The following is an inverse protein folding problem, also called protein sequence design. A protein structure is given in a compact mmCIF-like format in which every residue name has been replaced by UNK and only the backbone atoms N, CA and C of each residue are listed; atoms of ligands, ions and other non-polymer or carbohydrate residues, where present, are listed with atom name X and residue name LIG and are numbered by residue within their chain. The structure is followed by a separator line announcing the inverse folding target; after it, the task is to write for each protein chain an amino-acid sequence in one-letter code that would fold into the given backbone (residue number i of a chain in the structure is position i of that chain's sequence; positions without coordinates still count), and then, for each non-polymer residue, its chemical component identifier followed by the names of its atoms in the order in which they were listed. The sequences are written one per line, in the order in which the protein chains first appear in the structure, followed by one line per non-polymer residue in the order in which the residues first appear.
data_IF_659334975399
#
_entry.id   IF_659334975399
#
_cell.length_a   1.000
_cell.length_b   1.000
_cell.length_c   1.000
_cell.angle_alpha   90.00
_cell.angle_beta   90.00
_cell.angle_gamma   90.00
#
_symmetry.space_group_name_H-M   'P 1'
#
loop_
_entity.id
_entity.type
_entity.pdbx_description
1 polymer ?
#
# COMPACT_ATOMS: atom_id res chain seq x y z
N UNK A 1 -16.01 3.90 16.02
CA UNK A 1 -16.29 3.14 14.96
C UNK A 1 -14.93 2.01 15.17
N UNK A 2 -15.43 0.82 14.68
CA UNK A 2 -13.91 -0.29 15.02
C UNK A 2 -13.84 -0.29 13.52
N UNK A 3 -12.58 -0.66 13.25
CA UNK A 3 -11.63 -0.66 11.91
C UNK A 3 -11.96 -2.46 11.47
N UNK A 4 -12.57 -2.13 10.71
CA UNK A 4 -12.57 -3.51 10.36
C UNK A 4 -12.57 -3.72 8.67
N UNK A 5 -11.26 -4.48 8.23
CA UNK A 5 -11.13 -4.30 6.34
C UNK A 5 -10.47 -5.73 6.55
N UNK A 6 -11.24 -6.51 5.36
CA UNK A 6 -11.54 -7.46 5.46
C UNK A 6 -10.97 -7.72 3.68
N UNK A 7 -11.52 -7.17 2.74
CA UNK A 7 -11.51 -7.05 1.71
C UNK A 7 -11.17 -5.43 0.68
N UNK A 8 -11.04 -5.51 -0.24
CA UNK A 8 -11.50 -4.08 -1.28
C UNK A 8 -12.08 -4.04 -1.94
N UNK A 9 -13.52 -4.64 -1.77
CA UNK A 9 -14.87 -4.12 -2.29
C UNK A 9 -16.01 -3.73 -1.66
N UNK A 10 -15.76 -3.97 -0.04
CA UNK A 10 -16.74 -3.77 0.74
C UNK A 10 -16.85 -2.41 1.10
N UNK A 11 -18.23 -1.91 1.69
CA UNK A 11 -18.44 -0.59 1.80
C UNK A 11 -17.33 0.45 2.48
N UNK A 12 -16.61 1.31 1.69
CA UNK A 12 -15.82 2.30 2.64
C UNK A 12 -16.36 2.75 3.80
N UNK A 13 -16.13 2.77 5.39
CA UNK A 13 -16.52 3.51 6.38
C UNK A 13 -15.43 4.41 6.44
N UNK A 14 -14.35 4.45 6.25
CA UNK A 14 -13.23 4.80 6.67
C UNK A 14 -11.54 5.20 5.53
N UNK A 15 -11.43 6.22 5.56
CA UNK A 15 -9.80 6.01 4.81
C UNK A 15 -9.04 6.98 4.95
N UNK A 16 -7.76 6.23 5.05
CA UNK A 16 -6.33 7.38 4.86
C UNK A 16 -5.85 8.34 3.78
N UNK A 17 -6.26 9.47 3.79
CA UNK A 17 -5.36 10.26 2.34
C UNK A 17 -4.56 10.58 2.57
N UNK A 18 -3.35 10.87 1.08
CA UNK A 18 -2.50 11.06 1.99
C UNK A 18 -2.28 13.01 1.57
N UNK A 19 -1.23 13.38 1.26
CA UNK A 19 -1.01 14.40 1.59
C UNK A 19 0.49 15.40 0.82
N UNK A 20 0.10 16.12 -0.30
CA UNK A 20 1.01 16.85 -0.72
C UNK A 20 1.91 18.12 -0.16
N UNK A 21 1.10 18.62 1.11
CA UNK A 21 1.82 19.50 1.58
C UNK A 21 3.13 19.04 2.28
N UNK A 22 3.71 20.04 2.65
CA UNK A 22 5.28 20.08 2.39
C UNK A 22 6.19 19.17 1.47
N UNK A 23 5.97 18.43 0.73
CA UNK A 23 5.75 17.06 -0.31
C UNK A 23 7.03 17.58 -0.59
N UNK A 24 8.38 16.30 -0.33
CA UNK A 24 9.89 16.48 -0.37
C UNK A 24 10.48 15.34 -1.50
N UNK A 25 11.05 15.18 -2.61
CA UNK A 25 11.41 13.75 -2.88
C UNK A 25 12.45 13.44 -1.80
N UNK A 26 12.61 12.51 -1.19
CA UNK A 26 13.78 11.66 -0.98
C UNK A 26 15.34 11.25 -1.27
N UNK A 27 15.65 12.34 -1.52
CA UNK A 27 17.15 12.24 -1.86
C UNK A 27 17.90 11.00 -0.87
N UNK A 28 18.10 11.25 0.04
CA UNK A 28 18.56 11.02 0.66
C UNK A 28 18.62 9.27 0.91
N UNK A 29 17.62 8.69 0.69
CA UNK A 29 16.82 7.42 0.44
C UNK A 29 17.23 6.44 -0.71
N UNK A 30 18.28 5.66 -0.49
CA UNK A 30 19.33 5.04 -1.64
C UNK A 30 18.11 3.97 -1.95
N UNK A 31 17.57 3.04 -1.09
CA UNK A 31 17.01 2.16 -1.54
C UNK A 31 15.31 2.56 -2.03
N UNK A 32 14.98 3.67 -1.91
CA UNK A 32 13.95 4.21 -2.67
C UNK A 32 14.29 4.85 -3.63
N UNK A 33 15.43 5.16 -4.36
CA UNK A 33 15.96 5.53 -5.17
C UNK A 33 16.50 4.86 -6.28
N UNK A 34 16.84 3.65 -5.80
CA UNK A 34 17.22 2.72 -6.42
C UNK A 34 15.88 1.65 -6.40
N UNK A 35 14.80 1.74 -6.28
CA UNK A 35 13.39 0.95 -6.77
C UNK A 35 12.89 1.56 -7.60
N UNK A 36 12.87 3.24 -7.46
CA UNK A 36 12.62 4.08 -8.64
C UNK A 36 13.01 3.63 -10.21
N UNK A 37 14.19 4.00 -9.67
CA UNK A 37 15.69 3.61 -10.97
C UNK A 37 15.16 1.90 -11.63
N UNK A 38 14.94 1.03 -11.05
CA UNK A 38 14.33 -0.13 -11.16
C UNK A 38 13.15 -0.28 -11.92
N UNK A 39 12.15 0.19 -11.68
CA UNK A 39 10.64 0.91 -12.58
C UNK A 39 11.23 0.90 -14.02
N UNK A 40 10.96 0.22 -14.99
CA UNK A 40 11.32 0.41 -16.32
C UNK A 40 10.92 1.51 -17.21
N UNK A 41 10.34 2.76 -16.51
CA UNK A 41 10.04 3.88 -16.92
C UNK A 41 11.73 4.46 -16.83
N UNK A 42 12.23 5.21 -18.19
CA UNK A 42 12.69 5.86 -18.35
C UNK A 42 12.22 7.47 -17.96
N UNK A 43 11.91 7.85 -17.20
CA UNK A 43 11.42 8.47 -16.40
C UNK A 43 12.97 9.66 -15.46
N UNK A 44 13.55 10.31 -16.25
CA UNK A 44 14.55 11.41 -15.88
C UNK A 44 13.30 12.01 -14.09
N UNK A 45 13.72 11.83 -13.40
CA UNK A 45 13.27 12.51 -12.33
C UNK A 45 14.08 13.58 -11.94
N UNK A 46 13.55 14.83 -11.61
CA UNK A 46 13.82 15.66 -11.15
C UNK A 46 14.14 15.74 -9.79
N UNK A 47 15.03 15.53 -9.37
CA UNK A 47 15.72 14.64 -7.40
C UNK A 47 15.32 16.15 -7.09
N UNK A 48 14.77 16.00 -5.98
CA UNK A 48 14.72 17.54 -5.45
C UNK A 48 13.62 18.08 -5.35
N UNK A 49 13.31 19.31 -4.71
CA UNK A 49 12.07 19.94 -4.21
C UNK A 49 11.23 20.23 -5.90
N UNK A 50 9.70 19.52 -5.22
CA UNK A 50 8.88 19.49 -6.50
C UNK A 50 8.00 21.10 -6.86
N UNK A 51 7.94 21.50 -7.83
CA UNK A 51 7.34 22.48 -8.14
C UNK A 51 6.21 23.26 -8.12
N UNK A 52 6.07 24.16 -7.53
CA UNK A 52 5.01 24.53 -6.84
C UNK A 52 3.55 24.27 -7.97
N UNK A 53 3.61 24.28 -8.99
CA UNK A 53 2.38 24.06 -9.86
C UNK A 53 2.34 22.63 -9.83
N UNK A 54 2.46 21.43 -10.07
CA UNK A 54 2.65 19.73 -10.05
C UNK A 54 2.18 20.10 -8.24
N UNK A 55 2.77 20.50 -7.40
CA UNK A 55 2.01 20.33 -5.85
C UNK A 55 0.48 21.23 -5.69
N UNK A 56 0.29 21.88 -6.13
CA UNK A 56 -1.15 22.36 -6.75
C UNK A 56 -2.36 22.03 -7.01
N UNK A 57 -1.91 21.18 -8.18
CA UNK A 57 -2.28 20.63 -9.11
C UNK A 57 -3.11 18.99 -8.09
N UNK A 58 -2.05 18.84 -7.61
CA UNK A 58 -1.90 17.31 -6.88
C UNK A 58 -2.89 17.29 -5.60
N UNK A 59 -3.13 19.17 -5.44
CA UNK A 59 -3.51 19.09 -3.97
C UNK A 59 -4.75 19.21 -4.52
N UNK A 60 -5.38 19.94 -5.71
CA UNK A 60 -6.52 20.01 -6.26
C UNK A 60 -7.07 19.17 -6.39
N UNK A 61 -6.56 18.02 -7.02
CA UNK A 61 -7.03 16.50 -7.14
C UNK A 61 -7.70 15.61 -5.74
N UNK A 62 -6.29 15.93 -4.95
CA UNK A 62 -6.86 14.76 -3.44
C UNK A 62 -7.44 16.02 -2.55
N UNK A 63 -8.37 16.96 -2.67
CA UNK A 63 -9.03 17.70 -2.04
C UNK A 63 -10.63 17.07 -3.06
N UNK A 64 -10.63 17.01 -4.23
CA UNK A 64 -11.24 16.33 -5.36
C UNK A 64 -12.16 15.25 -4.82
N UNK A 65 -10.69 13.83 -4.30
CA UNK A 65 -10.85 12.90 -4.35
C UNK A 65 -11.71 13.25 -2.55
N UNK A 66 -11.03 13.64 -1.49
CA UNK A 66 -11.63 14.11 -0.44
C UNK A 66 -13.28 14.38 -0.56
N UNK A 67 -13.44 15.57 -1.16
CA UNK A 67 -14.71 16.03 -0.52
C UNK A 67 -15.77 14.82 -1.60
N UNK A 68 -15.02 14.28 -2.50
CA UNK A 68 -15.92 12.78 -3.51
C UNK A 68 -16.32 11.76 -2.37
N UNK A 69 -15.33 11.51 -1.30
CA UNK A 69 -15.76 10.40 -0.32
C UNK A 69 -16.23 11.15 0.81
N UNK A 70 -16.03 12.21 1.16
CA UNK A 70 -16.77 12.39 2.87
C UNK A 70 -18.57 12.72 2.01
N UNK A 71 -19.04 13.59 0.98
CA UNK A 71 -20.42 13.37 0.34
C UNK A 71 -20.62 12.20 0.39
N UNK A 72 -20.31 11.07 0.08
CA UNK A 72 -20.53 9.60 0.35
C UNK A 72 -20.76 8.82 1.94
N UNK A 73 -20.57 10.19 2.99
CA UNK A 73 -20.35 9.26 4.18
C UNK A 73 -19.06 8.97 4.73
N UNK A 74 -18.26 8.83 3.93
CA UNK A 74 -16.68 8.12 4.00
C UNK A 74 -15.99 9.16 4.98
N UNK A 75 -15.23 8.67 6.46
CA UNK A 75 -14.95 9.50 7.17
C UNK A 75 -13.25 9.17 6.76
N UNK A 76 -12.72 10.45 6.25
CA UNK A 76 -11.52 10.86 5.65
C UNK A 76 -10.56 11.38 6.18
N UNK A 77 -9.02 10.57 6.82
CA UNK A 77 -8.38 11.02 8.00
C UNK A 77 -6.85 11.89 6.99
N UNK A 78 -6.56 12.48 7.29
CA UNK A 78 -5.79 13.16 6.37
C UNK A 78 -4.07 13.02 7.75
N UNK A 79 -3.27 13.33 6.92
CA UNK A 79 -1.88 13.37 7.33
C UNK A 79 -1.56 14.40 8.61
N UNK A 80 -0.74 14.96 9.21
CA UNK A 80 -0.54 16.41 9.57
C UNK A 80 0.98 16.35 9.79
N UNK A 81 1.23 17.30 8.77
CA UNK A 81 2.74 17.50 8.18
C UNK A 81 2.86 18.42 8.67
N UNK A 82 4.65 18.58 9.34
CA UNK A 82 4.98 19.90 9.88
C UNK A 82 6.30 20.08 9.68
N UNK A 83 6.70 18.78 8.59
CA UNK A 83 8.27 18.97 7.49
C UNK A 83 8.30 18.13 6.85
N UNK A 84 9.57 18.44 5.68
CA UNK A 84 9.27 17.82 4.18
C UNK A 84 9.38 16.69 4.38
N UNK A 85 8.50 15.79 3.56
CA UNK A 85 7.96 14.67 3.63
C UNK A 85 7.59 13.44 2.22
N UNK A 86 7.42 12.40 2.15
CA UNK A 86 6.47 12.00 1.37
C UNK A 86 5.18 11.05 2.28
N UNK A 87 4.27 12.04 2.15
CA UNK A 87 3.35 11.43 2.33
C UNK A 87 1.78 11.15 1.58
N UNK A 88 2.35 10.93 0.17
CA UNK A 88 1.21 11.68 -0.82
C UNK A 88 0.76 10.04 -0.86
N UNK A 89 1.22 8.47 -0.65
CA UNK A 89 0.74 7.08 -1.22
C UNK A 89 0.73 6.62 0.09
N UNK A 90 -0.25 6.77 1.49
CA UNK A 90 -0.53 6.01 2.70
C UNK A 90 -0.54 4.59 2.69
N UNK A 91 -1.18 3.95 1.20
CA UNK A 91 -1.59 2.75 0.71
C UNK A 91 -0.04 1.87 0.83
N UNK A 92 1.12 2.73 0.66
CA UNK A 92 2.49 1.53 0.00
C UNK A 92 2.65 1.34 1.74
N UNK A 93 2.26 2.18 2.28
CA UNK A 93 3.09 1.92 3.87
C UNK A 93 1.99 1.48 5.39
N UNK A 94 0.98 1.75 5.24
CA UNK A 94 -0.19 1.74 6.46
C UNK A 94 -1.43 0.40 5.89
N UNK A 95 -1.28 -0.90 6.28
CA UNK A 95 -1.89 -1.54 5.88
C UNK A 95 -3.38 -1.93 7.08
N UNK A 96 -4.50 -1.76 6.11
CA UNK A 96 -5.76 -2.43 7.25
C UNK A 96 -6.42 -3.88 7.25
N UNK A 97 -5.82 -4.73 8.01
CA UNK A 97 -6.66 -6.21 8.31
C UNK A 97 -7.05 -6.72 9.33
N UNK A 98 -8.18 -6.91 8.82
CA UNK A 98 -9.53 -7.12 10.07
C UNK A 98 -9.48 -5.88 10.62
N UNK A 99 -9.29 -5.72 11.98
CA UNK A 99 -9.39 -4.88 13.16
C UNK A 99 -8.03 -4.32 13.34
N UNK A 100 -6.52 -4.65 12.78
CA UNK A 100 -5.50 -3.87 13.17
C UNK A 100 -5.19 -3.34 12.02
N UNK A 101 -5.14 -2.08 12.44
CA UNK A 101 -3.52 -0.97 11.12
C UNK A 101 -1.95 -1.79 11.45
N UNK A 102 -1.64 -1.70 10.66
CA UNK A 102 -0.09 -2.89 10.37
C UNK A 102 0.62 -1.12 9.92
N UNK A 103 1.35 -0.74 10.64
CA UNK A 103 2.98 0.58 9.53
C UNK A 103 3.87 -1.17 9.14
N UNK A 104 3.98 -0.91 8.31
CA UNK A 104 4.54 -2.25 7.67
C UNK A 104 6.01 -1.86 7.36
N UNK A 105 7.18 -2.92 7.56
CA UNK A 105 8.37 -3.00 7.26
C UNK A 105 9.27 -2.74 6.31
N UNK A 106 8.45 -1.63 5.49
CA UNK A 106 9.49 -0.86 4.78
C UNK A 106 10.52 -0.97 4.22
N UNK A 107 11.56 -1.32 3.49
CA UNK A 107 13.06 -0.97 3.16
C UNK A 107 13.42 1.01 3.26
N UNK A 108 12.26 1.48 2.52
CA UNK A 108 12.59 3.09 2.65
C UNK A 108 12.41 3.68 3.50
N UNK A 109 13.72 3.90 3.97
CA UNK A 109 13.84 5.09 5.51
C UNK A 109 13.31 6.05 5.14
N UNK A 110 13.07 6.97 4.49
CA UNK A 110 11.79 8.11 4.26
C UNK A 110 10.69 7.67 4.28
N UNK A 111 10.42 6.46 4.25
CA UNK A 111 9.10 6.08 4.58
C UNK A 111 8.72 5.90 6.07
N UNK A 112 9.93 5.45 6.78
CA UNK A 112 9.74 4.40 8.08
C UNK A 112 8.71 5.55 8.94
N UNK A 113 7.46 5.45 9.75
CA UNK A 113 6.81 5.87 11.03
C UNK A 113 6.17 7.11 10.55
N UNK A 114 5.76 6.80 9.11
CA UNK A 114 4.41 7.40 8.40
C UNK A 114 3.57 7.62 9.24
N UNK A 115 3.17 6.26 9.81
CA UNK A 115 1.74 6.25 10.36
C UNK A 115 1.67 7.40 11.42
N UNK A 116 3.04 7.87 12.19
CA UNK A 116 3.02 9.16 13.17
C UNK A 116 1.83 10.13 12.31
N UNK A 117 2.18 10.41 11.42
CA UNK A 117 1.19 11.45 10.22
C UNK A 117 -0.12 11.55 10.39
N UNK A 118 -0.87 10.24 11.18
CA UNK A 118 -2.00 10.05 11.28
C UNK A 118 -2.35 9.76 12.55
N UNK A 119 -2.31 10.88 13.78
CA UNK A 119 -2.93 10.26 15.57
C UNK A 119 -3.99 10.41 15.30
N UNK A 120 -4.93 10.15 15.02
CA UNK A 120 -6.44 9.80 14.66
C UNK A 120 -6.72 8.83 14.66
N UNK A 121 -5.96 7.58 13.84
CA UNK A 121 -5.84 6.47 14.04
C UNK A 121 -6.26 5.84 15.16
N UNK A 122 -5.20 6.33 16.17
CA UNK A 122 -5.20 5.85 17.60
C UNK A 122 -6.84 5.69 18.31
N UNK A 123 -7.40 6.62 17.70
CA UNK A 123 -9.23 6.84 17.89
C UNK A 123 -9.80 5.88 17.15
N UNK A 124 -9.82 5.20 15.88
CA UNK A 124 -10.54 4.31 15.76
C UNK A 124 -10.85 3.18 16.56
N UNK A 125 -10.30 2.57 17.63
CA UNK A 125 -10.14 1.53 18.41
C UNK A 125 -9.80 0.27 17.82
N UNK A 126 -9.02 0.46 17.11
CA UNK A 126 -8.46 -0.78 16.66
C UNK A 126 -6.83 -0.99 17.09
N UNK A 127 -6.59 -2.38 16.47
CA UNK A 127 -5.21 -2.64 17.09
C UNK A 127 -3.76 -2.40 16.23
N UNK A 128 -2.78 -1.64 16.64
CA UNK A 128 -1.96 -0.93 15.96
C UNK A 128 -0.46 -1.74 16.16
N UNK A 129 0.04 -2.39 15.15
CA UNK A 129 1.57 -3.35 15.17
C UNK A 129 2.47 -1.74 14.22
N UNK A 130 3.24 -2.18 14.41
CA UNK A 130 4.23 -1.19 14.19
C UNK A 130 5.74 -2.11 13.71
N UNK A 131 5.65 -2.76 12.63
CA UNK A 131 6.92 -3.41 12.37
C UNK A 131 8.33 -2.99 12.46
N UNK A 132 9.11 -3.66 13.00
CA UNK A 132 10.60 -3.18 12.99
C UNK A 132 11.05 -3.06 11.54
N UNK A 133 12.01 -1.30 11.52
CA UNK A 133 13.04 -1.03 10.49
C UNK A 133 13.77 -2.30 10.23
N UNK A 134 13.64 -2.94 8.20
CA UNK A 134 14.39 -3.75 7.89
C UNK A 134 16.38 -2.97 8.01
N UNK A 135 17.11 -3.90 8.49
CA UNK A 135 18.33 -3.46 8.59
C UNK A 135 19.09 -4.49 7.47
N UNK A 136 18.41 -5.35 7.11
CA UNK A 136 19.25 -6.12 5.92
C UNK A 136 17.85 -6.61 5.01
N UNK A 137 18.00 -7.12 4.20
CA UNK A 137 17.50 -7.92 3.06
C UNK A 137 16.82 -9.20 3.31
N UNK A 138 17.66 -9.64 4.45
CA UNK A 138 17.11 -10.71 5.19
C UNK A 138 15.56 -10.74 6.28
N UNK A 139 16.19 -9.22 6.52
CA UNK A 139 14.36 -9.22 7.84
C UNK A 139 13.17 -8.96 7.16
N UNK A 140 12.52 -8.94 8.16
CA UNK A 140 10.88 -9.17 7.06
C UNK A 140 11.09 -7.77 7.13
N UNK A 141 10.09 -7.63 5.42
CA UNK A 141 10.28 -6.20 4.47
C UNK A 141 9.11 -6.39 3.65
N UNK A 142 8.14 -5.64 3.31
CA UNK A 142 7.07 -5.48 2.40
C UNK A 142 6.86 -3.71 2.49
N UNK A 143 5.86 -3.56 1.53
CA UNK A 143 5.27 -2.53 1.49
C UNK A 143 3.60 -2.98 1.34
N UNK A 144 2.45 -2.26 1.70
CA UNK A 144 1.39 -2.78 1.86
C UNK A 144 1.06 -2.68 0.28
N UNK A 145 1.06 -2.11 -0.36
CA UNK A 145 1.00 -2.40 -1.85
C UNK A 145 1.28 -3.23 -2.29
N UNK A 146 1.83 -3.93 -1.87
CA UNK A 146 2.02 -5.79 -2.01
C UNK A 146 0.70 -6.51 -1.54
N UNK A 147 0.05 -6.03 -1.32
CA UNK A 147 -0.96 -7.41 -0.25
C UNK A 147 -2.35 -6.70 -1.13
N UNK A 148 -3.14 -7.45 -1.74
CA UNK A 148 -4.79 -8.08 -1.70
C UNK A 148 -5.02 -8.47 -1.00
N UNK A 149 -6.55 -7.97 -0.41
CA UNK A 149 -7.20 -8.77 0.40
C UNK A 149 -8.74 -9.23 0.10
N UNK A 150 -8.75 -10.32 0.16
CA UNK A 150 -9.73 -11.23 -0.38
C UNK A 150 -10.45 -11.68 1.25
N UNK A 151 -11.48 -11.26 1.83
CA UNK A 151 -11.80 -11.74 2.39
C UNK A 151 -11.25 -12.02 4.15
N UNK A 152 -10.91 -13.71 3.84
CA UNK A 152 -9.74 -14.79 4.67
C UNK A 152 -8.74 -14.83 4.06
N UNK A 153 -8.19 -14.02 3.10
CA UNK A 153 -6.80 -14.47 2.42
C UNK A 153 -6.05 -13.10 1.96
N UNK A 154 -5.13 -12.92 2.33
CA UNK A 154 -3.98 -11.83 2.01
C UNK A 154 -3.11 -12.83 0.64
N UNK A 155 -3.38 -12.30 -0.36
CA UNK A 155 -2.55 -12.53 -1.74
C UNK A 155 -1.15 -11.16 -1.32
N UNK A 156 -0.08 -12.17 -1.17
CA UNK A 156 1.12 -11.17 -0.90
C UNK A 156 2.18 -11.63 -1.88
N UNK A 157 2.57 -10.22 -2.49
CA UNK A 157 3.37 -10.36 -4.09
C UNK A 157 4.24 -10.18 -3.44
N UNK A 158 5.38 -11.22 -3.40
CA UNK A 158 7.10 -10.76 -3.84
C UNK A 158 7.77 -10.03 -4.88
N UNK A 159 7.88 -8.94 -4.26
CA UNK A 159 9.18 -8.03 -5.40
C UNK A 159 10.26 -7.21 -4.39
N UNK A 160 11.12 -7.03 -5.27
CA UNK A 160 11.89 -5.74 -4.67
C UNK A 160 11.89 -5.22 -3.23
N UNK A 161 10.76 -4.99 -2.91
CA UNK A 161 10.29 -4.41 -1.86
C UNK A 161 9.43 -5.09 -0.81
N UNK A 162 9.34 -6.62 -1.27
CA UNK A 162 8.81 -7.73 -0.11
C UNK A 162 9.30 -8.80 -0.54
N UNK A 163 9.85 -9.41 0.57
CA UNK A 163 10.57 -10.93 0.98
C UNK A 163 9.63 -11.50 1.42
N UNK A 164 9.93 -13.02 1.04
CA UNK A 164 9.32 -14.20 2.35
C UNK A 164 9.17 -14.22 3.46
N UNK A 165 10.57 -13.38 4.51
CA UNK A 165 10.56 -13.09 5.69
C UNK A 165 9.37 -12.23 6.10
N UNK A 166 9.02 -11.22 5.02
CA UNK A 166 7.77 -10.64 5.37
C UNK A 166 6.40 -11.03 5.73
N UNK A 167 6.15 -11.98 4.95
CA UNK A 167 4.99 -12.90 4.44
C UNK A 167 4.98 -13.89 5.99
N UNK A 168 6.01 -14.38 6.45
CA UNK A 168 5.61 -15.13 7.67
C UNK A 168 5.86 -13.97 8.33
N UNK A 169 6.62 -13.34 9.10
CA UNK A 169 6.23 -12.22 9.70
C UNK A 169 4.52 -11.21 9.92
N UNK A 170 3.86 -11.07 8.86
CA UNK A 170 2.72 -10.64 8.47
C UNK A 170 1.48 -11.92 8.95
N UNK A 171 1.86 -13.31 8.32
CA UNK A 171 1.24 -14.16 9.16
C UNK A 171 1.12 -14.39 10.63
N UNK A 172 2.33 -14.12 11.45
CA UNK A 172 2.50 -14.36 12.81
C UNK A 172 1.31 -13.23 13.26
N UNK A 173 1.14 -11.69 12.82
CA UNK A 173 0.43 -11.02 13.27
C UNK A 173 -1.00 -10.97 12.85
N UNK A 174 -1.11 -11.25 11.59
CA UNK A 174 -2.57 -11.47 11.28
C UNK A 174 -3.38 -12.55 11.69
N UNK A 175 -2.81 -13.45 12.54
CA UNK A 175 -3.02 -14.65 13.47
C UNK A 175 -3.79 -15.65 12.60
N UNK A 176 -4.61 -16.56 12.48
CA UNK A 176 -5.82 -17.27 12.47
C UNK A 176 -6.67 -16.97 11.41
N UNK A 177 -6.83 -15.88 11.26
CA UNK A 177 -8.16 -14.87 10.99
C UNK A 177 -8.07 -14.66 9.75
N UNK A 178 -6.85 -14.75 9.14
CA UNK A 178 -6.31 -14.92 7.34
C UNK A 178 -5.15 -15.54 7.16
N UNK A 179 -5.44 -15.97 6.38
CA UNK A 179 -4.06 -16.99 5.43
C UNK A 179 -3.34 -16.05 4.67
N UNK A 180 -2.35 -15.75 4.69
CA UNK A 180 -0.94 -15.16 3.81
C UNK A 180 -0.90 -16.37 2.45
N UNK A 181 -1.18 -15.83 1.59
CA UNK A 181 -0.78 -16.74 0.23
C UNK A 181 -0.21 -15.95 -0.24
N UNK A 182 1.12 -16.55 -0.48
CA UNK A 182 2.33 -16.03 -1.49
C UNK A 182 2.01 -16.46 -2.35
N UNK A 183 2.21 -15.08 -3.37
CA UNK A 183 2.29 -15.13 -4.81
C UNK A 183 3.42 -14.52 -5.21
N UNK A 184 4.15 -15.82 -6.51
CA UNK A 184 5.38 -15.03 -7.24
C UNK A 184 4.75 -14.99 -8.64
N UNK A 185 4.75 -13.36 -8.78
CA UNK A 185 4.27 -13.06 -10.64
C UNK A 185 5.68 -13.36 -11.31
N UNK A 186 5.01 -13.95 -12.47
CA UNK A 186 6.20 -14.50 -13.42
C UNK A 186 7.63 -13.64 -13.54
N UNK A 187 7.41 -11.86 -13.18
CA UNK A 187 8.45 -11.19 -13.59
C UNK A 187 8.22 -10.60 -12.32
N UNK A 188 9.88 -10.39 -11.59
CA UNK A 188 10.13 -9.76 -10.50
C UNK A 188 10.21 -8.18 -10.93
N UNK A 189 9.47 -7.63 -12.03
CA UNK A 189 9.52 -6.22 -11.86
C UNK A 189 8.12 -5.41 -11.46
N UNK A 190 7.58 -6.54 -10.90
CA UNK A 190 5.99 -5.84 -10.83
C UNK A 190 6.37 -5.18 -8.67
N UNK A 191 6.57 -3.95 -8.73
CA UNK A 191 6.22 -3.59 -7.55
C UNK A 191 5.57 -3.32 -6.21
N UNK A 192 4.40 -3.53 -6.93
CA UNK A 192 3.04 -2.97 -6.37
C UNK A 192 2.16 -4.20 -6.81
N UNK A 193 1.39 -4.62 -6.11
CA UNK A 193 0.35 -5.63 -7.11
C UNK A 193 -0.95 -5.04 -7.10
N UNK A 194 -1.28 -4.18 -6.59
CA UNK A 194 -2.69 -2.96 -6.83
C UNK A 194 -2.21 -2.30 -8.42
N UNK A 195 -1.34 -2.01 -8.53
CA UNK A 195 -0.58 -1.65 -10.30
C UNK A 195 -1.24 -2.93 -11.08
N UNK A 196 -1.40 -4.35 -10.71
CA UNK A 196 -1.42 -5.14 -11.31
C UNK A 196 -2.71 -5.97 -11.63
N UNK A 197 -3.19 -5.80 -10.39
CA UNK A 197 -4.49 -6.74 -9.84
C UNK A 197 -5.22 -6.06 -8.81
N UNK A 198 -6.52 -6.10 -9.31
CA UNK A 198 -7.66 -5.67 -7.69
C UNK A 198 -8.59 -6.51 -7.69
N UNK A 199 -9.05 -6.96 -6.51
CA UNK A 199 -10.32 -7.22 -6.52
C UNK A 199 -11.33 -6.44 -6.33
N UNK A 200 -12.45 -6.48 -6.86
CA UNK A 200 -13.63 -5.59 -7.54
C UNK A 200 -14.88 -6.21 -6.67
N UNK A 201 -14.97 -7.35 -6.22
CA UNK A 201 -16.08 -7.99 -5.44
C UNK A 201 -14.99 -9.97 -5.06
N UNK A 202 -16.30 -10.39 -4.84
CA UNK A 202 -15.99 -11.64 -3.72
C UNK A 202 -15.09 -12.62 -4.47
N UNK A 203 -15.66 -12.83 -6.18
CA UNK A 203 -14.97 -13.59 -6.81
C UNK A 203 -14.93 -13.24 -8.32
N UNK A 204 -14.63 -11.51 -8.08
CA UNK A 204 -14.38 -10.55 -9.44
C UNK A 204 -13.03 -10.08 -8.82
N UNK A 205 -12.21 -9.84 -10.22
CA UNK A 205 -10.90 -9.77 -10.07
C UNK A 205 -10.56 -8.57 -11.43
N UNK A 206 -9.62 -7.39 -10.87
CA UNK A 206 -9.53 -6.83 -12.72
C UNK A 206 -8.26 -6.89 -12.25
N UNK A 207 -7.65 -7.28 -13.60
CA UNK A 207 -6.17 -7.87 -13.91
C UNK A 207 -5.64 -7.26 -15.46
N UNK A 208 -4.52 -6.39 -15.42
CA UNK A 208 -3.44 -5.84 -16.26
C UNK A 208 -3.00 -7.11 -17.47
N UNK A 209 -3.72 -6.93 -18.40
CA UNK A 209 -3.67 -8.23 -19.27
C UNK A 209 -1.90 -8.22 -20.35
N UNK A 210 -1.14 -6.74 -19.64
CA UNK A 210 0.11 -6.38 -20.43
C UNK A 210 1.26 -7.38 -19.65
N UNK A 211 0.90 -7.71 -18.24
CA UNK A 211 1.68 -8.23 -16.82
C UNK A 211 1.47 -9.03 -16.92
N UNK A 212 -0.19 -9.80 -16.96
CA UNK A 212 -0.43 -11.07 -16.45
C UNK A 212 -1.21 -11.60 -17.08
N UNK A 213 -1.26 -13.43 -17.34
CA UNK A 213 -2.36 -14.29 -17.36
C UNK A 213 -2.87 -15.18 -16.73
N UNK A 214 -3.97 -15.92 -17.17
CA UNK A 214 -4.86 -16.88 -15.96
C UNK A 214 -3.81 -17.88 -15.14
N UNK A 215 -2.94 -18.44 -16.42
CA UNK A 215 -2.06 -19.69 -15.79
C UNK A 215 -1.34 -19.37 -14.65
N UNK A 216 -0.62 -17.50 -14.29
CA UNK A 216 -0.07 -17.45 -13.42
C UNK A 216 -0.49 -16.70 -12.23
N UNK A 217 -2.17 -16.71 -11.94
CA UNK A 217 -2.60 -16.54 -10.91
C UNK A 217 -2.79 -17.50 -9.76
N UNK A 218 -2.85 -16.85 -8.87
CA UNK A 218 -2.97 -17.90 -7.32
C UNK A 218 -4.29 -18.98 -7.74
N UNK A 219 -3.83 -20.43 -7.40
CA UNK A 219 -4.58 -21.25 -8.02
C UNK A 219 -5.96 -21.19 -7.54
N UNK A 220 -6.55 -20.91 -6.11
CA UNK A 220 -7.68 -20.15 -6.01
C UNK A 220 -8.52 -19.03 -6.33
N UNK A 221 -7.88 -18.30 -7.44
CA UNK A 221 -7.90 -17.57 -8.39
C UNK A 221 -8.28 -17.77 -9.65
N UNK A 222 -8.13 -18.87 -9.74
CA UNK A 222 -8.13 -19.33 -11.22
C UNK A 222 -9.90 -19.38 -11.96
N UNK A 223 -10.73 -19.81 -10.91
CA UNK A 223 -12.03 -19.67 -11.33
C UNK A 223 -12.63 -18.48 -11.32
N UNK A 224 -12.29 -16.86 -11.08
CA UNK A 224 -12.40 -16.33 -10.14
C UNK A 224 -12.99 -15.24 -11.94
N UNK A 225 -13.99 -14.42 -12.33
CA UNK A 225 -14.13 -13.81 -13.02
C UNK A 225 -13.28 -12.61 -13.02
N UNK A 226 -12.71 -12.49 -14.36
CA UNK A 226 -11.70 -11.67 -14.76
C UNK A 226 -11.98 -10.90 -15.63
N UNK A 227 -11.59 -9.26 -14.94
CA UNK A 227 -11.86 -8.69 -15.94
C UNK A 227 -10.30 -8.15 -16.71
N UNK A 228 -9.99 -8.23 -18.31
CA UNK A 228 -8.76 -7.89 -18.41
C UNK A 228 -8.51 -6.87 -19.27
#
# INVERSE_FOLDING_TARGET
MLVSSNNEYGELKSVLVGSVDNFSWPIDDKEFNDSIARSTYEVTLDRGPISQTVINEAREDLDILVANLTTRGVQVIRPQIDKPTWAYSPRDIILAVGNTVIECPTPFSSRSRELDLYPDVKQLGCKIVRAPRPKTLKDPMFDAANILKLNDKLVYSLSHSANEAGAVWLQEKVGTEFEVVIWRAVKNEITHIDSTLLSCGENTIIANASRLTTDILPAFMKDFKTIW
#
